data_IF_821780682502
#
_entry.id   IF_821780682502
#
_cell.length_a   1.000
_cell.length_b   1.000
_cell.length_c   1.000
_cell.angle_alpha   90.00
_cell.angle_beta   90.00
_cell.angle_gamma   90.00
#
_symmetry.space_group_name_H-M   'P 1'
#
loop_
_entity.id
_entity.type
_entity.pdbx_description
1 polymer ?
#
# COMPACT_ATOMS: atom_id res chain seq x y z
N UNK A 1 21.62 -1.50 -13.17
CA UNK A 1 22.61 -1.33 -12.91
C UNK A 1 23.64 -0.69 -11.88
N UNK A 2 23.92 0.43 -12.04
CA UNK A 2 24.54 1.71 -10.78
C UNK A 2 24.43 1.68 -9.76
N UNK A 3 22.84 2.05 -9.58
CA UNK A 3 22.46 1.57 -8.01
C UNK A 3 22.96 0.04 -7.09
N UNK A 4 23.21 -1.21 -7.72
CA UNK A 4 23.52 -2.31 -7.54
C UNK A 4 24.98 -2.52 -6.96
N UNK A 5 25.97 -1.70 -7.55
CA UNK A 5 27.56 -1.57 -7.98
C UNK A 5 27.80 -0.88 -6.73
N UNK A 6 26.65 0.59 -6.54
CA UNK A 6 26.97 1.50 -5.43
C UNK A 6 27.05 0.75 -4.16
N UNK A 7 25.41 0.56 -4.35
CA UNK A 7 25.37 -0.78 -2.44
C UNK A 7 26.36 -1.69 -2.28
N UNK A 8 26.83 -2.58 -3.18
CA UNK A 8 27.97 -3.74 -3.04
C UNK A 8 29.12 -2.74 -2.17
N UNK A 9 29.91 -1.61 -3.54
CA UNK A 9 30.76 -0.84 -2.69
C UNK A 9 30.63 0.16 -1.29
N UNK A 10 29.66 0.40 -1.35
CA UNK A 10 29.10 0.60 0.26
C UNK A 10 29.41 -0.33 1.17
N UNK A 11 28.61 -1.26 0.95
CA UNK A 11 28.78 -2.60 1.86
C UNK A 11 30.21 -3.35 2.04
N UNK A 12 30.88 -3.32 0.96
CA UNK A 12 32.16 -3.39 1.22
C UNK A 12 33.19 -2.51 1.92
N UNK A 13 33.11 -1.36 1.73
CA UNK A 13 33.85 -0.15 2.58
C UNK A 13 33.14 -0.29 4.03
N UNK A 14 32.03 -1.13 4.47
CA UNK A 14 31.66 -0.44 5.53
C UNK A 14 31.11 0.47 6.26
N UNK A 15 30.77 1.59 5.18
CA UNK A 15 30.74 2.84 5.12
C UNK A 15 29.10 2.91 6.23
N UNK A 16 29.19 3.93 7.12
CA UNK A 16 27.57 4.49 7.39
C UNK A 16 27.63 5.77 7.91
N UNK A 17 28.12 6.66 6.71
CA UNK A 17 28.06 7.81 6.92
C UNK A 17 27.18 8.61 6.48
N UNK A 18 26.96 10.03 6.58
CA UNK A 18 25.86 11.00 5.65
C UNK A 18 25.54 9.77 4.00
N UNK A 19 26.63 10.09 3.45
CA UNK A 19 26.74 9.83 2.09
C UNK A 19 25.86 8.30 2.15
N UNK A 20 26.46 7.56 2.93
CA UNK A 20 26.22 6.50 2.54
C UNK A 20 24.44 6.09 2.73
N UNK A 21 23.99 6.68 4.14
CA UNK A 21 22.61 7.02 4.09
C UNK A 21 21.83 7.82 3.24
N UNK A 22 22.27 8.96 2.72
CA UNK A 22 21.15 9.41 1.78
C UNK A 22 21.48 8.46 0.19
N UNK A 23 22.67 7.73 0.06
CA UNK A 23 22.73 6.85 -1.24
C UNK A 23 21.30 5.77 -0.99
N UNK A 24 21.43 5.37 0.09
CA UNK A 24 20.41 4.13 0.49
C UNK A 24 19.13 4.66 0.68
N UNK A 25 18.51 5.64 1.17
CA UNK A 25 17.28 6.59 0.98
C UNK A 25 17.02 6.57 -0.34
N UNK A 26 17.93 7.19 -1.01
CA UNK A 26 17.52 7.52 -2.68
C UNK A 26 17.19 6.29 -3.59
N UNK A 27 18.03 5.10 -3.26
CA UNK A 27 18.03 3.48 -3.64
C UNK A 27 16.38 2.91 -2.83
N UNK A 28 16.46 3.33 -1.85
CA UNK A 28 14.94 2.70 -1.57
C UNK A 28 13.72 3.23 -2.13
N UNK A 29 13.68 5.09 -2.71
CA UNK A 29 12.45 5.53 -2.74
C UNK A 29 12.42 5.09 -4.14
N UNK A 30 14.07 4.52 -4.76
CA UNK A 30 13.77 4.35 -6.25
C UNK A 30 12.84 3.12 -6.34
N UNK A 31 13.41 2.36 -5.88
CA UNK A 31 13.44 0.69 -5.89
C UNK A 31 11.64 0.80 -5.28
N UNK A 32 11.12 1.28 -4.37
CA UNK A 32 9.40 1.19 -4.02
C UNK A 32 8.83 1.57 -5.36
N UNK A 33 9.18 2.98 -5.97
CA UNK A 33 8.98 3.56 -7.42
C UNK A 33 8.72 2.39 -8.18
N UNK A 34 9.91 1.57 -8.84
CA UNK A 34 9.61 0.50 -9.73
C UNK A 34 8.84 -0.96 -8.83
N UNK A 35 8.28 -0.71 -7.70
CA UNK A 35 7.43 -1.87 -7.04
C UNK A 35 8.86 -3.29 -6.72
N UNK A 36 10.24 -2.92 -6.68
CA UNK A 36 11.17 -4.25 -6.84
C UNK A 36 11.24 -4.06 -5.41
N UNK A 37 10.54 -5.64 -4.07
CA UNK A 37 10.45 -6.14 -2.86
C UNK A 37 12.23 -6.23 -2.34
N UNK A 38 12.53 -6.97 -3.78
CA UNK A 38 13.24 -7.71 -3.27
C UNK A 38 15.18 -6.47 -3.14
N UNK A 39 14.69 -4.95 -4.00
CA UNK A 39 16.37 -4.09 -3.61
C UNK A 39 15.74 -3.71 -2.51
N UNK A 40 14.22 -2.64 -1.99
CA UNK A 40 14.06 -2.06 -1.52
C UNK A 40 13.77 -2.19 0.18
N UNK A 41 13.71 -3.58 0.23
CA UNK A 41 13.00 -4.62 1.84
C UNK A 41 14.77 -4.72 2.49
N UNK A 42 15.75 -5.10 1.54
CA UNK A 42 16.78 -5.82 2.48
C UNK A 42 18.10 -4.35 2.74
N UNK A 43 17.51 -3.15 1.40
CA UNK A 43 18.09 -1.79 1.88
C UNK A 43 17.17 -1.36 3.37
N UNK A 44 16.48 -1.09 2.92
CA UNK A 44 15.52 -0.60 4.34
C UNK A 44 15.90 -1.15 5.44
N UNK A 45 15.85 -2.33 5.64
CA UNK A 45 16.41 -2.88 7.29
C UNK A 45 17.79 -2.91 7.30
N UNK A 46 18.28 -2.51 6.54
CA UNK A 46 19.94 -2.62 6.50
C UNK A 46 20.35 -1.07 7.03
N UNK A 47 19.59 -0.42 6.41
CA UNK A 47 19.83 1.37 6.70
C UNK A 47 18.82 1.35 8.41
N UNK A 48 17.34 1.08 8.69
CA UNK A 48 17.15 1.31 10.20
C UNK A 48 17.46 0.15 11.40
N UNK A 49 18.59 -0.91 10.69
CA UNK A 49 19.06 -2.01 11.66
C UNK A 49 20.52 -1.43 11.90
N UNK A 50 20.59 -1.30 11.03
CA UNK A 50 22.66 -1.25 11.09
C UNK A 50 23.32 0.39 10.70
N UNK A 51 22.63 1.04 9.75
CA UNK A 51 23.55 2.91 9.29
C UNK A 51 22.72 3.80 10.26
N UNK A 52 21.25 3.49 10.85
CA UNK A 52 20.64 4.16 12.14
C UNK A 52 21.25 4.49 12.90
N UNK A 53 22.59 3.15 13.48
CA UNK A 53 23.10 2.65 15.33
C UNK A 53 24.26 3.23 15.19
N UNK A 54 24.83 3.82 13.71
CA UNK A 54 26.45 4.61 13.22
C UNK A 54 26.29 6.03 12.92
N UNK A 55 25.14 6.12 12.64
CA UNK A 55 24.97 7.61 12.30
C UNK A 55 23.41 8.22 12.25
N UNK A 56 23.59 8.78 13.37
CA UNK A 56 22.51 9.70 13.57
C UNK A 56 21.53 10.67 12.57
N UNK A 57 20.63 10.08 12.05
CA UNK A 57 19.98 10.20 10.73
C UNK A 57 18.83 11.24 11.07
N UNK A 58 17.94 12.39 10.54
CA UNK A 58 17.14 13.07 11.22
C UNK A 58 16.14 12.26 11.69
N UNK A 59 14.98 12.70 12.10
CA UNK A 59 13.91 11.96 12.65
C UNK A 59 12.50 11.95 11.38
N UNK A 60 12.82 12.79 10.84
CA UNK A 60 12.15 12.90 9.46
C UNK A 60 12.30 11.57 8.55
N UNK A 61 13.35 11.49 8.83
CA UNK A 61 13.82 10.26 7.50
C UNK A 61 13.57 8.87 7.80
N UNK A 62 14.37 9.12 8.90
CA UNK A 62 13.91 7.99 9.78
C UNK A 62 12.35 7.14 9.69
N UNK A 63 11.73 8.34 9.89
CA UNK A 63 10.17 8.41 10.34
C UNK A 63 9.82 7.94 8.66
N UNK A 64 10.25 9.04 7.79
CA UNK A 64 9.91 8.23 6.50
C UNK A 64 9.82 6.51 5.77
N UNK A 65 11.07 6.07 6.32
CA UNK A 65 11.61 4.71 5.77
C UNK A 65 11.19 3.63 6.79
N UNK A 66 10.53 4.28 8.38
CA UNK A 66 9.89 3.00 8.85
C UNK A 66 8.51 3.04 8.40
N UNK A 67 7.96 3.95 8.11
CA UNK A 67 6.60 4.49 7.02
C UNK A 67 6.36 3.49 6.02
N UNK A 68 7.18 3.27 5.29
CA UNK A 68 7.81 2.36 4.41
C UNK A 68 7.81 0.89 4.83
N UNK A 69 8.75 0.89 5.77
CA UNK A 69 8.71 -0.52 6.02
C UNK A 69 7.45 -1.13 6.51
N UNK A 70 6.42 0.00 7.49
CA UNK A 70 5.10 -0.54 7.66
C UNK A 70 3.88 -1.07 6.70
N UNK A 71 4.33 0.17 5.76
CA UNK A 71 3.42 -0.43 4.59
C UNK A 71 3.56 -1.40 3.40
N UNK A 72 4.66 -1.43 3.38
CA UNK A 72 5.26 -3.14 2.94
C UNK A 72 4.41 -4.04 3.85
N UNK A 73 4.63 -4.01 5.08
CA UNK A 73 4.19 -5.18 6.14
C UNK A 73 2.89 -5.43 6.03
N UNK A 74 2.11 -4.26 5.91
CA UNK A 74 0.53 -4.09 6.00
C UNK A 74 0.12 -4.59 4.39
N UNK A 75 0.78 -4.11 3.46
CA UNK A 75 0.12 -3.83 2.23
C UNK A 75 0.24 -5.54 1.03
N UNK A 76 1.81 -5.53 1.05
CA UNK A 76 2.20 -6.39 -0.01
C UNK A 76 2.59 -8.31 0.87
N UNK A 77 2.73 -7.86 2.41
CA UNK A 77 2.83 -9.10 3.30
C UNK A 77 1.62 -9.14 3.84
N UNK A 78 0.73 -8.49 3.59
CA UNK A 78 -0.85 -9.11 4.25
C UNK A 78 -0.60 -9.15 6.07
N UNK A 79 0.54 -8.34 6.78
CA UNK A 79 0.76 -8.74 7.92
C UNK A 79 0.46 -7.30 8.78
N UNK A 80 -0.66 -7.25 9.23
CA UNK A 80 -1.30 -5.51 9.94
C UNK A 80 -0.52 -5.83 11.38
N UNK A 81 -0.64 -6.59 11.84
CA UNK A 81 0.34 -6.53 13.19
C UNK A 81 2.00 -6.48 13.28
N UNK A 82 2.53 -6.85 12.32
CA UNK A 82 3.55 -6.28 11.93
C UNK A 82 3.58 -4.80 11.77
N UNK A 83 2.99 -4.59 10.96
CA UNK A 83 2.87 -3.09 10.60
C UNK A 83 2.60 -1.86 11.66
N UNK A 84 1.53 -2.32 12.85
CA UNK A 84 1.34 -1.96 13.69
C UNK A 84 2.51 -2.02 14.98
N UNK A 85 3.25 -2.99 15.16
CA UNK A 85 4.37 -2.79 15.72
C UNK A 85 5.64 -2.39 15.04
N UNK A 86 6.16 -1.95 14.37
CA UNK A 86 6.71 -0.99 13.40
C UNK A 86 6.47 0.31 14.14
N UNK A 87 5.07 0.56 13.75
CA UNK A 87 4.38 1.68 14.15
C UNK A 87 5.55 2.42 15.31
N UNK A 88 5.11 1.16 16.61
CA UNK A 88 4.82 1.49 17.92
C UNK A 88 6.59 1.83 18.00
N UNK A 89 7.23 0.67 17.57
CA UNK A 89 8.71 0.56 17.52
C UNK A 89 9.80 2.20 17.41
N UNK A 90 9.33 2.19 16.20
CA UNK A 90 9.99 3.89 15.61
C UNK A 90 8.86 5.02 15.57
N UNK A 91 8.01 5.09 16.97
CA UNK A 91 7.29 5.76 17.08
C UNK A 91 6.92 7.36 16.44
N UNK A 92 6.60 6.58 15.19
CA UNK A 92 6.02 6.97 13.68
C UNK A 92 4.89 8.15 14.37
N UNK A 93 4.90 9.40 13.73
CA UNK A 93 4.07 9.98 14.30
C UNK A 93 3.41 10.66 12.44
N UNK A 94 2.73 9.72 11.57
CA UNK A 94 2.65 10.36 10.61
C UNK A 94 0.65 10.04 10.19
N UNK A 95 -0.07 10.90 10.23
CA UNK A 95 -1.04 10.75 10.40
C UNK A 95 -1.85 9.79 8.61
N UNK A 96 -0.87 9.81 7.86
CA UNK A 96 -1.55 9.54 6.70
C UNK A 96 -1.00 8.02 6.85
N UNK A 97 -0.69 7.57 7.56
CA UNK A 97 0.21 6.25 7.70
C UNK A 97 -1.34 5.36 8.56
N UNK A 98 -1.22 6.71 9.38
CA UNK A 98 -2.49 5.96 10.75
C UNK A 98 -3.86 5.60 9.64
N UNK A 99 -4.16 6.26 8.60
CA UNK A 99 -5.45 6.84 8.25
C UNK A 99 -5.10 5.40 7.10
N UNK A 100 -4.32 4.79 6.33
CA UNK A 100 -4.08 3.87 5.90
C UNK A 100 -4.32 2.58 6.57
N UNK A 101 -3.44 2.53 7.70
CA UNK A 101 -3.72 1.01 8.29
C UNK A 101 -5.11 1.10 9.24
N UNK A 102 -5.95 1.81 9.34
CA UNK A 102 -7.10 2.10 9.75
C UNK A 102 -7.98 1.71 8.64
N UNK A 103 -7.77 2.28 7.42
CA UNK A 103 -8.72 1.78 6.78
C UNK A 103 -8.48 0.28 5.91
N UNK A 104 -7.26 -0.48 6.42
CA UNK A 104 -6.88 -2.18 6.10
C UNK A 104 -7.89 -2.76 7.05
N UNK A 105 -7.41 -2.04 8.40
CA UNK A 105 -7.54 -3.05 9.43
C UNK A 105 -9.58 -3.04 9.61
N UNK A 106 -10.05 -2.17 8.88
CA UNK A 106 -11.52 -2.34 8.59
C UNK A 106 -11.93 -2.44 7.09
N UNK A 107 -11.23 -2.97 6.46
CA UNK A 107 -11.62 -3.60 4.64
C UNK A 107 -12.29 -2.32 3.95
N UNK A 108 -11.84 -0.88 4.64
CA UNK A 108 -13.13 0.07 4.73
C UNK A 108 -11.95 0.90 3.03
N UNK A 109 -12.52 0.24 1.92
CA UNK A 109 -12.09 0.70 0.37
C UNK A 109 -12.54 2.28 0.17
N UNK A 110 -13.19 2.91 0.55
CA UNK A 110 -14.01 4.17 0.36
C UNK A 110 -12.94 4.80 0.87
N UNK A 111 -12.68 5.29 2.80
CA UNK A 111 -11.48 5.29 3.25
C UNK A 111 -10.10 5.13 2.37
N UNK A 112 -9.78 4.26 2.13
CA UNK A 112 -8.41 3.06 1.12
C UNK A 112 -8.54 4.73 0.06
N UNK A 113 -9.22 4.28 -1.13
CA UNK A 113 -9.84 5.45 -2.26
C UNK A 113 -9.04 6.64 -2.02
N UNK A 114 -9.87 6.90 -1.12
CA UNK A 114 -9.69 8.83 -0.88
C UNK A 114 -8.66 9.08 -0.22
N UNK A 115 -7.68 8.34 0.61
CA UNK A 115 -6.15 8.50 0.73
C UNK A 115 -5.30 8.32 -0.14
N UNK A 116 -5.52 7.35 -0.61
CA UNK A 116 -4.93 7.06 -2.45
C UNK A 116 -4.51 8.21 -3.45
N UNK A 117 -5.38 9.25 -2.95
CA UNK A 117 -4.80 10.69 -4.22
C UNK A 117 -4.51 11.66 -3.31
N UNK A 118 -4.26 11.46 -1.72
CA UNK A 118 -3.71 12.68 -1.14
C UNK A 118 -2.01 11.85 -0.14
N UNK A 119 -1.83 10.97 -1.02
CA UNK A 119 -0.51 10.22 -0.12
C UNK A 119 0.90 10.42 -1.16
N UNK A 120 2.16 10.94 -0.95
CA UNK A 120 2.98 11.02 -2.05
C UNK A 120 3.38 9.63 -2.63
N UNK A 121 3.64 9.54 -3.62
CA UNK A 121 3.98 8.60 -4.76
C UNK A 121 4.24 7.06 -4.14
N UNK A 122 5.65 7.68 -3.77
CA UNK A 122 6.09 6.20 -3.23
C UNK A 122 5.31 5.12 -1.92
N UNK A 123 4.48 5.90 -1.22
CA UNK A 123 3.13 5.26 -0.42
C UNK A 123 2.44 4.75 -1.49
N UNK A 124 1.71 5.75 -2.24
CA UNK A 124 0.83 5.18 -3.23
C UNK A 124 0.99 4.01 -4.38
N UNK A 125 2.16 3.68 -4.50
CA UNK A 125 2.94 2.40 -4.64
C UNK A 125 3.27 1.42 -3.98
N UNK A 126 3.20 1.32 -2.81
CA UNK A 126 2.96 0.83 -1.66
C UNK A 126 1.54 0.34 -1.78
N UNK A 127 0.98 1.12 -1.80
CA UNK A 127 -0.91 0.82 -1.51
C UNK A 127 -1.53 -0.42 -2.65
N UNK A 128 -0.64 0.11 -4.09
CA UNK A 128 -1.62 -0.61 -5.01
C UNK A 128 -1.39 -1.69 -4.82
N UNK A 129 -0.09 -2.57 -4.24
CA UNK A 129 -0.46 -4.14 -3.46
C UNK A 129 -2.01 -4.73 -3.23
N UNK A 130 -2.33 -3.72 -2.14
CA UNK A 130 -3.58 -4.54 -1.57
C UNK A 130 -4.67 -3.80 -2.16
N UNK A 131 -4.57 -3.24 -3.03
CA UNK A 131 -6.02 -2.05 -4.06
C UNK A 131 -7.11 -2.93 -4.32
N UNK A 132 -6.29 -4.34 -5.41
CA UNK A 132 -7.23 -5.30 -5.13
C UNK A 132 -7.78 -5.51 -4.67
N UNK A 133 -7.13 -6.11 -3.55
CA UNK A 133 -7.82 -7.49 -2.62
C UNK A 133 -8.70 -6.86 -1.96
N UNK A 134 -8.58 -5.48 -1.86
CA UNK A 134 -9.55 -4.43 -0.96
C UNK A 134 -10.67 -4.10 -1.46
N UNK A 135 -10.59 -3.75 -2.93
CA UNK A 135 -12.11 -3.87 -3.91
C UNK A 135 -12.63 -5.39 -4.05
N UNK A 136 -11.90 -6.55 -4.36
CA UNK A 136 -12.64 -7.60 -4.58
C UNK A 136 -12.89 -7.90 -3.24
N UNK A 137 -12.50 -7.39 -1.92
CA UNK A 137 -13.57 -7.68 -0.57
C UNK A 137 -14.60 -7.05 -0.87
N UNK A 138 -14.61 -5.64 -1.09
CA UNK A 138 -15.84 -4.52 -1.16
C UNK A 138 -17.17 -5.30 -2.38
N UNK A 139 -16.66 -5.86 -3.91
CA UNK A 139 -17.41 -6.08 -4.70
C UNK A 139 -18.09 -7.76 -4.17
N UNK A 140 -17.15 -8.72 -3.08
CA UNK A 140 -17.81 -9.61 -2.14
C UNK A 140 -18.90 -9.19 -1.47
N UNK A 141 -18.93 -8.44 -0.58
CA UNK A 141 -19.72 -7.73 0.27
C UNK A 141 -20.71 -7.13 -0.81
N UNK A 142 -20.39 -6.48 -1.59
CA UNK A 142 -21.85 -6.22 -2.86
C UNK A 142 -22.69 -7.65 -3.03
N UNK A 143 -21.94 -8.40 -3.45
CA UNK A 143 -22.29 -9.17 -3.94
C UNK A 143 -23.54 -10.27 -2.58
N UNK A 144 -23.03 -10.27 -1.71
CA UNK A 144 -23.54 -10.65 -0.32
C UNK A 144 -24.94 -9.61 -0.04
N UNK A 145 -24.51 -8.38 0.37
CA UNK A 145 -25.78 -7.93 1.28
C UNK A 145 -26.68 -7.24 0.43
N UNK A 146 -26.74 -6.81 -1.14
CA UNK A 146 -27.57 -6.02 -2.10
C UNK A 146 -28.05 -7.34 -2.44
N UNK A 147 -29.71 -7.03 -3.50
CA UNK A 147 -30.18 -7.62 -3.78
C UNK A 147 -29.94 -6.59 -5.55
N UNK A 148 -29.95 -5.40 -5.56
CA UNK A 148 -30.08 -4.29 -6.66
C UNK A 148 -29.37 -3.25 -5.91
N UNK A 149 -28.26 -2.89 -6.84
CA UNK A 149 -27.88 -1.39 -6.44
C UNK A 149 -28.14 -0.47 -7.05
N UNK A 150 -27.58 1.21 -7.02
CA UNK A 150 -28.14 2.14 -8.37
C UNK A 150 -26.75 2.02 -8.75
N UNK A 151 -26.22 1.96 -9.97
CA UNK A 151 -25.19 2.59 -10.51
C UNK A 151 -24.02 3.42 -10.59
N UNK A 152 -24.63 4.38 -10.15
CA UNK A 152 -23.54 5.71 -9.26
C UNK A 152 -23.31 5.31 -7.99
N UNK A 153 -23.86 4.59 -7.21
CA UNK A 153 -23.40 4.17 -6.13
C UNK A 153 -22.45 3.11 -5.89
N UNK A 154 -22.72 2.07 -6.59
CA UNK A 154 -21.78 1.04 -6.81
C UNK A 154 -20.86 1.52 -7.49
N UNK A 155 -20.37 2.52 -8.46
CA UNK A 155 -18.84 3.00 -8.90
C UNK A 155 -18.66 3.95 -7.92
N UNK A 156 -19.22 4.79 -7.10
CA UNK A 156 -18.59 5.16 -6.16
C UNK A 156 -18.27 4.85 -5.10
N UNK A 157 -18.39 3.26 -4.84
CA UNK A 157 -17.65 2.52 -3.64
C UNK A 157 -16.68 1.85 -3.84
N UNK A 158 -16.50 1.80 -5.31
CA UNK A 158 -15.66 0.37 -6.54
C UNK A 158 -14.49 1.31 -6.65
N UNK A 159 -14.83 2.68 -7.01
CA UNK A 159 -14.10 3.16 -7.62
C UNK A 159 -13.57 2.91 -9.19
N UNK A 160 -14.15 2.16 -9.74
CA UNK A 160 -14.59 1.78 -11.71
C UNK A 160 -15.45 1.82 -11.83
N UNK A 161 -15.35 2.22 -13.46
CA UNK A 161 -16.95 2.49 -14.39
C UNK A 161 -17.17 0.96 -13.99
N UNK A 162 -18.55 1.14 -14.54
CA UNK A 162 -18.83 -0.53 -14.99
C UNK A 162 -18.49 -1.32 -16.30
N UNK A 163 -17.95 -1.03 -17.23
CA UNK A 163 -16.99 -1.71 -18.18
C UNK A 163 -16.33 -2.33 -17.38
N UNK A 164 -15.39 -1.35 -16.48
CA UNK A 164 -13.99 -1.80 -16.14
C UNK A 164 -14.66 -3.09 -14.86
N UNK A 165 -15.55 -2.88 -14.29
CA UNK A 165 -15.72 -4.01 -13.18
C UNK A 165 -16.17 -5.27 -14.26
N UNK A 166 -16.72 -5.26 -15.41
CA UNK A 166 -16.74 -6.53 -16.35
C UNK A 166 -16.11 -7.08 -16.93
N UNK A 167 -15.06 -6.01 -17.12
CA UNK A 167 -13.89 -6.73 -17.62
C UNK A 167 -12.66 -7.45 -17.05
N UNK A 168 -12.26 -6.71 -15.67
CA UNK A 168 -11.41 -6.60 -14.94
C UNK A 168 -11.95 -7.11 -13.65
N UNK A 169 -12.52 -7.10 -13.29
CA UNK A 169 -13.32 -8.04 -11.87
C UNK A 169 -14.38 -9.05 -12.52
N UNK A 170 -14.31 -9.02 -13.34
CA UNK A 170 -15.72 -10.74 -13.82
C UNK A 170 -16.90 -10.48 -13.10
N UNK A 171 -16.97 -9.52 -12.48
CA UNK A 171 -18.56 -9.61 -11.83
C UNK A 171 -19.85 -10.00 -13.07
N UNK A 172 -20.39 -10.90 -12.46
CA UNK A 172 -21.82 -11.80 -12.90
C UNK A 172 -22.47 -10.88 -13.10
N UNK A 173 -23.35 -9.68 -12.73
CA UNK A 173 -24.01 -8.70 -12.62
C UNK A 173 -24.59 -8.51 -14.14
N UNK A 174 -26.19 -7.61 -13.71
CA UNK A 174 -26.79 -7.64 -14.94
C UNK A 174 -26.88 -6.07 -14.76
N UNK A 175 -27.17 -5.06 -15.34
CA UNK A 175 -27.51 -3.92 -15.40
C UNK A 175 -28.66 -3.38 -16.23
N UNK A 176 -29.72 -3.22 -15.64
CA UNK A 176 -31.19 -2.85 -16.05
C UNK A 176 -31.16 -1.20 -15.78
N UNK A 177 -31.42 -0.70 -17.13
CA UNK A 177 -30.98 0.99 -16.82
C UNK A 177 -30.19 1.84 -16.03
N UNK A 178 -30.37 1.95 -15.03
CA UNK A 178 -29.51 2.42 -13.80
C UNK A 178 -29.52 2.06 -12.52
N UNK A 179 -29.69 0.19 -12.73
CA UNK A 179 -29.80 -0.23 -11.61
C UNK A 179 -28.81 -1.94 -12.15
N UNK A 180 -28.07 -2.26 -10.66
CA UNK A 180 -27.55 -3.25 -11.15
C UNK A 180 -27.90 -4.52 -9.89
N UNK A 181 -28.74 -5.41 -11.09
CA UNK A 181 -28.92 -6.31 -10.38
C UNK A 181 -27.49 -7.87 -10.27
N UNK A 182 -27.77 -7.56 -8.76
CA UNK A 182 -26.49 -8.46 -7.95
C UNK A 182 -26.91 -10.35 -7.83
N UNK A 183 -28.06 -10.47 -7.59
CA UNK A 183 -28.85 -11.21 -7.38
C UNK A 183 -30.10 -11.67 -7.57
N UNK A 184 -30.84 -12.45 -8.65
CA UNK A 184 -32.14 -12.84 -8.98
C UNK A 184 -32.56 -13.97 -7.86
N UNK A 185 -33.86 -13.42 -7.58
CA UNK A 185 -34.24 -14.44 -6.78
C UNK A 185 -34.79 -15.39 -7.71
N UNK A 186 -34.44 -16.58 -7.33
CA UNK A 186 -35.27 -17.61 -7.83
C UNK A 186 -36.83 -17.27 -7.93
N UNK A 187 -37.71 -17.38 -8.74
CA UNK A 187 -39.45 -17.38 -8.22
C UNK A 187 -39.46 -18.67 -7.86
N UNK A 188 -40.18 -18.91 -6.81
CA UNK A 188 -40.86 -20.19 -5.98
C UNK A 188 -41.35 -20.69 -6.92
#
# INVERSE_FOLDING_TARGET
>A
MALRKLREGLVASKRADEFACQAYIFSIRLSIFVKHPESYHPAILHLLRYIAKWHNMPHGELAEIASYYALDAACRRKNLAEAYSIRNDFKIKNRKLDVILRALAHDNYVAWQNIKYKVDLPFNKLMEWADDDMRLHTLKCFGASYLNVDLPFLEFCTGRKWDELKEKDSVGWELEEEKVTIRRIRKK
#
